data_IF_591405815147
#
_entry.id   IF_591405815147
#
_cell.length_a   1.000
_cell.length_b   1.000
_cell.length_c   1.000
_cell.angle_alpha   90.00
_cell.angle_beta   90.00
_cell.angle_gamma   90.00
#
_symmetry.space_group_name_H-M   'P 1'
#
loop_
_entity.id
_entity.type
_entity.pdbx_description
1 polymer ?
#
# COMPACT_ATOMS: atom_id res chain seq x y z
N UNK A 1 3.10 6.02 23.08
CA UNK A 1 1.68 6.57 22.91
C UNK A 1 0.90 6.56 21.91
N UNK A 2 0.27 6.49 21.29
CA UNK A 2 -0.61 6.77 19.77
C UNK A 2 -0.82 8.37 19.55
N UNK A 3 -1.63 8.98 21.01
CA UNK A 3 -2.13 10.15 21.22
C UNK A 3 -0.92 11.34 20.98
N UNK A 4 -0.89 12.20 19.80
CA UNK A 4 -0.01 13.29 20.09
C UNK A 4 -0.36 14.21 21.03
N UNK A 5 0.96 15.00 21.59
CA UNK A 5 0.92 16.19 22.34
C UNK A 5 -0.48 17.02 22.29
N UNK A 6 -0.67 17.04 21.17
CA UNK A 6 -2.10 18.32 20.74
C UNK A 6 -3.09 17.11 21.29
N UNK A 7 -3.60 15.84 20.99
CA UNK A 7 -4.59 15.44 21.65
C UNK A 7 -5.43 14.67 20.56
N UNK A 8 -4.38 14.97 19.17
CA UNK A 8 -4.61 13.84 17.64
C UNK A 8 -4.22 12.66 18.21
N UNK A 9 -4.84 11.66 18.19
CA UNK A 9 -4.46 10.39 17.85
C UNK A 9 -3.91 9.78 16.46
N UNK A 10 -2.82 9.77 16.46
CA UNK A 10 -2.38 9.32 15.40
C UNK A 10 -2.80 8.32 14.43
N UNK A 11 -3.30 7.22 15.34
CA UNK A 11 -3.30 5.79 14.85
C UNK A 11 -5.15 6.10 13.95
N UNK A 12 -5.31 7.22 13.92
CA UNK A 12 -6.36 7.36 13.30
C UNK A 12 -6.18 7.69 12.16
N UNK A 13 -4.42 8.72 11.73
CA UNK A 13 -4.19 8.93 10.88
C UNK A 13 -3.95 8.36 9.62
N UNK A 14 -4.45 8.25 8.36
CA UNK A 14 -4.13 8.34 6.57
C UNK A 14 -2.88 7.84 6.69
N UNK A 15 -2.02 8.87 6.85
CA UNK A 15 -0.76 8.93 6.47
C UNK A 15 0.19 8.18 7.57
N UNK A 16 -0.14 7.82 8.85
CA UNK A 16 0.64 6.40 9.98
C UNK A 16 0.11 4.88 9.45
N UNK A 17 -1.05 5.29 8.96
CA UNK A 17 -1.98 3.85 8.35
C UNK A 17 -0.80 3.22 7.23
N UNK A 18 -0.42 4.09 6.45
CA UNK A 18 0.17 4.22 4.89
C UNK A 18 1.55 4.12 5.73
N UNK A 19 2.26 4.34 6.59
CA UNK A 19 3.58 3.91 6.81
C UNK A 19 4.63 5.27 6.36
N UNK A 20 3.50 6.47 5.54
CA UNK A 20 4.17 7.49 5.57
C UNK A 20 4.76 8.61 6.64
N UNK A 21 4.32 8.18 7.42
CA UNK A 21 4.38 9.19 9.13
C UNK A 21 4.11 8.24 10.16
N UNK A 22 5.25 8.38 10.93
CA UNK A 22 5.62 8.08 12.34
C UNK A 22 4.39 8.84 13.44
N UNK A 23 3.85 7.88 14.45
CA UNK A 23 3.35 8.52 15.21
C UNK A 23 3.92 9.86 15.97
N UNK A 24 3.50 11.50 16.35
CA UNK A 24 3.67 11.88 17.44
C UNK A 24 4.42 12.05 18.49
N UNK A 25 3.92 11.11 19.19
CA UNK A 25 3.88 10.76 20.28
C UNK A 25 2.74 12.04 21.58
N UNK A 26 3.29 10.98 22.67
CA UNK A 26 3.35 12.86 23.75
C UNK A 26 4.34 13.18 23.83
N UNK A 27 4.22 15.04 24.64
CA UNK A 27 5.36 15.86 24.46
C UNK A 27 6.79 15.14 25.02
N UNK A 28 6.65 14.41 26.38
CA UNK A 28 7.50 13.71 26.98
C UNK A 28 7.88 12.62 26.21
N UNK A 29 7.36 12.19 25.22
CA UNK A 29 7.93 10.92 24.78
C UNK A 29 8.79 10.67 23.45
N UNK A 30 9.60 9.74 23.22
CA UNK A 30 10.64 9.22 22.92
C UNK A 30 10.24 9.58 21.20
N UNK A 31 9.30 9.48 20.78
CA UNK A 31 8.68 9.66 19.47
C UNK A 31 8.48 11.16 19.25
N UNK A 32 7.97 11.78 20.19
CA UNK A 32 8.14 12.98 20.26
C UNK A 32 9.28 14.16 20.14
N UNK A 33 10.76 13.44 20.73
CA UNK A 33 11.89 13.57 20.19
C UNK A 33 12.31 13.48 18.89
N UNK A 34 12.11 12.25 18.40
CA UNK A 34 12.42 11.79 16.96
C UNK A 34 11.86 12.31 15.78
N UNK A 35 10.47 12.75 16.12
CA UNK A 35 9.01 13.42 15.22
C UNK A 35 9.67 15.24 15.12
N UNK A 36 10.70 15.62 16.34
CA UNK A 36 10.81 17.00 16.28
C UNK A 36 11.98 16.89 15.37
N UNK A 37 13.04 16.07 15.44
CA UNK A 37 14.57 16.44 14.72
C UNK A 37 13.80 15.68 13.33
N UNK A 38 12.90 14.94 12.86
CA UNK A 38 12.84 14.80 11.58
C UNK A 38 12.23 15.59 11.10
N UNK A 39 11.20 16.82 11.92
CA UNK A 39 10.98 17.93 10.88
C UNK A 39 11.67 19.32 10.89
N UNK A 40 12.79 18.81 12.08
CA UNK A 40 13.78 19.77 11.55
C UNK A 40 14.35 19.67 10.35
N UNK A 41 14.60 18.73 9.92
CA UNK A 41 15.72 18.56 9.18
C UNK A 41 14.87 17.93 8.07
N UNK A 42 13.44 18.12 7.92
CA UNK A 42 12.96 17.69 6.62
C UNK A 42 12.44 19.26 6.48
N UNK A 43 11.59 20.29 6.81
CA UNK A 43 10.57 21.14 7.01
C UNK A 43 11.74 22.55 7.35
N UNK A 44 13.20 22.35 8.56
CA UNK A 44 13.44 23.37 9.35
C UNK A 44 12.80 23.85 9.94
N UNK A 45 11.88 23.52 11.19
CA UNK A 45 10.52 23.47 11.77
C UNK A 45 10.18 22.74 12.29
N UNK A 46 9.91 22.26 13.53
CA UNK A 46 8.80 21.15 14.18
C UNK A 46 7.28 22.08 13.97
N UNK A 47 6.54 21.07 14.43
CA UNK A 47 4.93 21.44 14.85
C UNK A 47 5.19 22.32 15.84
N UNK A 48 4.76 23.51 16.41
CA UNK A 48 4.77 24.49 17.25
C UNK A 48 4.10 24.08 18.57
N UNK A 49 3.31 23.35 18.75
CA UNK A 49 2.39 22.46 19.38
C UNK A 49 3.30 21.49 20.24
N UNK A 50 3.89 20.48 19.35
CA UNK A 50 4.79 19.79 19.43
C UNK A 50 6.02 19.81 20.08
N UNK A 51 7.03 21.23 19.91
CA UNK A 51 7.92 21.34 20.20
C UNK A 51 7.31 22.24 21.48
N UNK A 52 6.58 23.12 21.95
CA UNK A 52 6.24 23.23 23.23
C UNK A 52 5.54 22.65 23.92
N UNK A 53 5.20 21.54 24.12
CA UNK A 53 4.98 20.42 24.90
C UNK A 53 6.24 19.90 25.73
N UNK A 54 6.90 19.27 24.52
CA UNK A 54 8.34 19.33 24.55
C UNK A 54 8.91 19.59 25.56
N UNK A 55 9.51 21.41 25.03
CA UNK A 55 9.94 22.35 25.78
C UNK A 55 9.40 22.58 27.43
N UNK A 56 8.15 22.27 27.77
CA UNK A 56 7.93 22.24 28.87
C UNK A 56 7.75 20.98 29.50
N UNK A 57 7.89 19.95 28.73
CA UNK A 57 7.46 19.02 30.01
C UNK A 57 6.37 18.25 30.30
N UNK A 58 5.52 18.37 29.49
CA UNK A 58 4.09 17.91 29.13
C UNK A 58 3.73 17.09 28.37
N UNK A 59 2.96 16.27 28.86
CA UNK A 59 2.76 14.71 27.72
C UNK A 59 1.35 15.37 26.89
N UNK A 60 0.40 15.37 27.61
CA UNK A 60 -0.64 16.41 26.60
C UNK A 60 -1.26 17.29 26.66
N UNK A 61 -1.24 18.53 26.13
CA UNK A 61 -1.73 20.18 26.03
C UNK A 61 -2.85 19.90 26.75
N UNK A 62 -3.96 19.41 26.21
CA UNK A 62 -5.54 19.28 26.73
C UNK A 62 -5.84 19.03 28.43
N UNK A 63 -4.62 18.19 28.71
CA UNK A 63 -4.79 17.82 30.01
C UNK A 63 -3.93 18.56 31.16
N UNK A 64 -2.49 18.66 30.59
CA UNK A 64 -1.31 19.20 31.67
C UNK A 64 -1.11 20.83 31.38
N UNK A 65 -1.54 21.19 30.59
CA UNK A 65 -1.16 22.48 30.36
C UNK A 65 -2.26 23.55 31.04
N UNK A 66 -1.59 24.36 31.90
CA UNK A 66 -2.89 25.11 32.68
C UNK A 66 -3.26 26.46 32.24
N UNK A 67 -2.07 26.83 31.09
CA UNK A 67 -2.46 27.73 29.83
C UNK A 67 -3.12 27.57 28.64
N UNK A 68 -3.92 26.09 28.63
CA UNK A 68 -4.81 26.04 27.69
C UNK A 68 -6.10 25.76 27.96
N UNK A 69 -7.17 27.03 26.88
CA UNK A 69 -6.42 27.05 25.98
C UNK A 69 -5.65 28.46 25.57
N UNK A 70 -3.99 28.31 25.08
CA UNK A 70 -3.39 28.88 24.74
C UNK A 70 -3.27 29.83 23.34
N UNK A 71 -2.11 30.74 23.30
CA UNK A 71 -2.67 30.83 21.87
C UNK A 71 -1.42 30.35 20.92
N UNK A 72 -0.80 29.24 21.13
CA UNK A 72 -0.34 27.86 20.15
C UNK A 72 -2.28 27.76 19.47
N UNK A 73 -3.10 27.67 20.03
CA UNK A 73 -4.61 26.81 19.96
C UNK A 73 -5.50 27.75 19.55
N UNK A 74 -5.22 29.37 19.92
CA UNK A 74 -5.99 30.20 19.34
C UNK A 74 -5.37 30.83 17.93
N UNK A 75 -4.12 31.57 18.04
CA UNK A 75 -3.91 32.10 16.48
C UNK A 75 -3.69 31.21 15.45
N UNK A 76 -3.94 30.09 15.65
CA UNK A 76 -4.11 29.12 14.20
C UNK A 76 -5.46 28.33 14.67
N UNK A 77 -6.11 28.16 13.72
CA UNK A 77 -7.26 26.89 13.82
C UNK A 77 -6.96 25.37 13.99
N UNK A 78 -6.50 25.05 15.28
CA UNK A 78 -6.60 23.96 16.04
C UNK A 78 -7.70 23.26 15.86
N UNK A 79 -8.21 21.92 15.54
CA UNK A 79 -7.22 20.89 15.69
C UNK A 79 -6.34 20.95 14.46
N UNK A 80 -7.15 21.11 13.33
CA UNK A 80 -6.56 21.07 11.73
C UNK A 80 -6.34 22.35 11.47
N UNK A 81 -5.33 23.11 11.55
CA UNK A 81 -4.88 24.15 10.96
C UNK A 81 -4.62 24.16 9.61
N UNK A 82 -4.11 25.12 9.17
CA UNK A 82 -3.92 25.29 7.31
C UNK A 82 -2.35 24.33 7.15
N UNK A 83 -1.62 24.95 7.99
CA UNK A 83 0.05 24.62 7.68
C UNK A 83 -0.54 22.34 8.43
N UNK A 84 -1.52 22.12 8.81
CA UNK A 84 -1.42 20.43 8.86
C UNK A 84 -2.24 20.21 7.73
N UNK A 85 -2.94 21.05 7.17
CA UNK A 85 -4.17 20.43 6.12
C UNK A 85 -3.30 20.40 4.73
N UNK A 86 -2.91 21.62 4.39
CA UNK A 86 -1.73 21.47 3.31
C UNK A 86 -0.42 20.86 3.36
N UNK A 87 -0.18 20.55 4.67
CA UNK A 87 0.63 19.13 5.10
C UNK A 87 -0.30 17.71 4.50
N UNK A 88 -0.93 17.69 4.60
CA UNK A 88 -2.12 16.16 4.58
C UNK A 88 -2.31 16.16 3.35
N UNK A 89 -2.64 17.05 2.65
CA UNK A 89 -2.90 17.43 1.17
C UNK A 89 -1.78 16.48 0.52
N UNK A 90 -0.52 17.99 0.81
CA UNK A 90 0.87 17.50 0.01
C UNK A 90 1.16 15.62 0.10
N UNK A 91 1.52 15.43 1.59
CA UNK A 91 1.68 14.17 1.91
C UNK A 91 0.68 13.15 1.54
N UNK A 92 -0.45 12.92 1.15
CA UNK A 92 -1.34 12.10 0.38
C UNK A 92 -1.34 12.46 -1.09
N UNK A 93 -0.48 13.23 -1.81
CA UNK A 93 -0.27 13.26 -3.06
C UNK A 93 1.01 12.79 -3.37
N UNK A 94 1.95 12.71 -2.42
CA UNK A 94 3.31 12.58 -2.19
C UNK A 94 2.77 10.34 -2.17
N UNK A 95 3.82 10.12 -3.56
CA UNK A 95 3.83 8.66 -3.09
C UNK A 95 5.30 8.24 -2.58
N UNK A 96 4.84 7.84 -1.42
CA UNK A 96 6.55 7.58 -0.87
C UNK A 96 6.96 6.40 -2.11
N UNK A 97 8.31 6.70 -1.86
CA UNK A 97 9.09 5.33 -2.42
C UNK A 97 8.96 4.51 -2.30
N UNK A 98 8.10 3.20 -3.35
CA UNK A 98 8.50 1.94 -3.07
C UNK A 98 9.69 1.12 -2.34
N UNK A 99 9.66 0.44 -1.95
CA UNK A 99 10.69 0.16 -0.80
C UNK A 99 10.79 -1.12 -0.28
N UNK A 100 11.99 -2.43 -0.92
CA UNK A 100 12.41 -3.10 -0.36
C UNK A 100 11.78 -3.74 0.81
N UNK A 101 11.61 -5.11 1.12
CA UNK A 101 11.56 -5.64 2.49
C UNK A 101 12.97 -5.23 3.25
N UNK A 102 14.13 -4.92 2.34
CA UNK A 102 15.26 -4.47 3.95
C UNK A 102 14.96 -2.65 3.61
N UNK A 103 14.07 -2.23 3.44
CA UNK A 103 14.30 -0.72 3.03
C UNK A 103 14.67 0.21 2.12
N UNK A 104 15.39 -0.38 1.18
CA UNK A 104 16.29 -0.15 0.10
C UNK A 104 15.02 0.28 -1.17
N UNK A 105 15.61 1.67 -1.82
CA UNK A 105 14.87 1.90 -2.73
C UNK A 105 14.42 0.70 -4.01
N UNK A 106 13.20 0.53 -4.22
CA UNK A 106 12.91 -0.27 -5.30
C UNK A 106 13.58 0.57 -6.93
N UNK A 107 14.54 -0.45 -7.45
CA UNK A 107 14.85 -0.01 -8.78
C UNK A 107 13.96 -0.73 -9.43
N UNK A 108 13.79 -0.78 -10.84
CA UNK A 108 13.61 -1.47 -12.36
C UNK A 108 15.24 -1.89 -12.83
N UNK A 109 15.47 -2.99 -13.09
CA UNK A 109 16.17 -3.35 -13.76
C UNK A 109 16.43 -2.89 -15.56
N UNK A 110 16.59 -1.83 -15.89
CA UNK A 110 16.67 -1.71 -17.32
C UNK A 110 16.60 -2.64 -18.34
N UNK A 111 17.42 -4.16 -18.27
CA UNK A 111 17.79 -5.15 -18.82
C UNK A 111 16.16 -5.84 -19.01
N UNK A 112 15.49 -5.88 -18.26
CA UNK A 112 13.58 -6.23 -17.96
C UNK A 112 12.84 -5.96 -19.44
N UNK A 113 13.27 -4.26 -19.53
CA UNK A 113 12.90 -4.11 -20.72
C UNK A 113 13.79 -4.24 -22.07
N UNK A 114 14.74 -4.83 -22.24
CA UNK A 114 15.27 -5.02 -23.54
C UNK A 114 15.20 -6.32 -23.54
N UNK A 115 15.18 -7.22 -22.42
CA UNK A 115 14.49 -8.48 -22.37
C UNK A 115 12.85 -8.89 -23.30
N UNK A 116 12.25 -8.00 -22.19
CA UNK A 116 10.56 -7.80 -23.17
C UNK A 116 10.48 -7.38 -24.51
N UNK A 117 11.43 -6.38 -25.06
CA UNK A 117 11.39 -5.67 -26.69
C UNK A 117 11.65 -6.98 -27.35
N UNK A 118 12.53 -7.93 -27.36
CA UNK A 118 12.96 -9.42 -27.73
C UNK A 118 12.27 -10.41 -27.86
N UNK A 119 11.38 -10.46 -26.85
CA UNK A 119 9.83 -10.90 -27.01
C UNK A 119 8.51 -10.74 -28.27
N UNK A 120 8.07 -11.74 -28.86
CA UNK A 120 7.10 -11.49 -29.70
C UNK A 120 5.68 -10.80 -29.07
N UNK A 121 4.86 -9.58 -29.26
CA UNK A 121 3.79 -8.77 -28.53
C UNK A 121 2.85 -9.70 -28.42
N UNK A 122 2.25 -10.54 -29.78
CA UNK A 122 1.09 -11.26 -29.81
C UNK A 122 1.35 -12.36 -28.99
N UNK A 123 2.45 -13.08 -28.63
CA UNK A 123 2.52 -14.23 -28.11
C UNK A 123 2.94 -13.70 -26.27
N UNK A 124 3.10 -12.99 -25.80
CA UNK A 124 2.92 -12.10 -24.67
C UNK A 124 1.51 -12.43 -24.66
N UNK A 125 0.07 -11.34 -24.98
CA UNK A 125 -0.56 -10.91 -25.03
C UNK A 125 -1.50 -12.61 -24.88
N UNK A 126 -1.57 -13.55 -25.92
CA UNK A 126 -1.50 -14.69 -25.80
C UNK A 126 -1.29 -15.62 -24.58
N UNK A 127 -0.22 -15.45 -23.85
CA UNK A 127 0.16 -16.37 -22.67
C UNK A 127 -0.14 -15.50 -21.34
N UNK A 128 -0.58 -13.96 -21.24
CA UNK A 128 -0.72 -13.56 -20.39
C UNK A 128 -2.46 -13.14 -20.33
N UNK A 129 -3.34 -13.62 -21.26
CA UNK A 129 -5.17 -13.15 -21.32
C UNK A 129 -4.77 -11.50 -21.77
N UNK A 130 -4.17 -10.56 -22.08
CA UNK A 130 -4.07 -9.02 -22.62
C UNK A 130 -4.06 -9.05 -23.64
N UNK A 131 -3.75 -7.87 -24.65
CA UNK A 131 -4.21 -7.27 -25.63
C UNK A 131 -3.24 -7.08 -25.96
N UNK A 132 -2.97 -6.63 -27.53
CA UNK A 132 -2.23 -5.83 -28.49
C UNK A 132 -2.72 -4.13 -28.56
N UNK A 133 -1.41 -3.70 -27.51
CA UNK A 133 -1.79 -2.22 -28.03
C UNK A 133 -0.77 -1.88 -29.13
N UNK A 134 -0.74 -2.12 -30.49
CA UNK A 134 0.19 -1.91 -31.24
C UNK A 134 -0.07 -0.30 -32.11
N UNK A 135 1.42 0.16 -32.18
CA UNK A 135 2.64 -0.42 -32.24
C UNK A 135 2.94 -0.38 -30.40
N UNK A 136 2.67 0.30 -29.68
CA UNK A 136 3.42 0.84 -28.32
C UNK A 136 3.36 -0.12 -27.60
N UNK A 137 2.76 -1.48 -27.44
CA UNK A 137 3.00 -2.32 -26.35
C UNK A 137 1.71 -3.64 -26.33
N UNK A 138 1.44 -3.57 -25.08
CA UNK A 138 0.61 -3.95 -24.07
C UNK A 138 0.07 -3.65 -23.46
N UNK A 139 -1.61 -4.04 -22.98
CA UNK A 139 -3.01 -3.74 -22.57
C UNK A 139 -3.15 -4.31 -21.80
N UNK A 140 -3.08 -4.55 -20.32
CA UNK A 140 -3.42 -5.37 -19.52
C UNK A 140 -4.16 -4.89 -18.72
N UNK A 141 -5.04 -5.26 -18.16
CA UNK A 141 -5.76 -5.70 -17.08
C UNK A 141 -5.04 -5.42 -15.22
N UNK A 142 -4.72 -4.57 -14.21
CA UNK A 142 -4.36 -4.76 -13.40
C UNK A 142 -5.81 -4.33 -12.19
N UNK A 143 -6.13 -5.25 -11.47
CA UNK A 143 -7.20 -5.08 -10.89
C UNK A 143 -8.40 -4.38 -11.83
N UNK A 144 -9.12 -2.93 -11.60
CA UNK A 144 -10.02 -2.38 -12.41
C UNK A 144 -9.31 -1.54 -12.96
N UNK A 145 -8.11 -1.25 -13.06
CA UNK A 145 -7.38 -0.14 -14.31
C UNK A 145 -6.66 -0.82 -15.49
N UNK A 146 -7.27 -0.18 -16.59
CA UNK A 146 -5.89 -0.62 -17.78
C UNK A 146 -4.65 0.38 -17.64
N UNK A 147 -3.74 -0.71 -17.66
CA UNK A 147 -2.77 -0.32 -17.92
C UNK A 147 -1.83 -0.79 -19.58
N UNK A 148 -1.30 0.32 -20.30
CA UNK A 148 -0.64 -0.37 -21.01
C UNK A 148 0.74 0.36 -20.50
N UNK A 149 1.41 -1.08 -21.25
CA UNK A 149 3.39 -1.10 -21.13
C UNK A 149 3.88 -1.20 -22.34
N UNK A 150 3.86 0.15 -21.87
CA UNK A 150 4.45 0.97 -23.47
C UNK A 150 6.66 0.32 -23.29
N UNK A 151 6.57 -0.72 -24.62
CA UNK A 151 7.53 -1.39 -24.81
C UNK A 151 8.47 -0.80 -25.32
N UNK A 152 7.81 0.51 -26.22
CA UNK A 152 8.80 1.30 -27.03
C UNK A 152 9.85 2.22 -26.00
N UNK A 153 8.64 3.07 -24.92
CA UNK A 153 9.02 4.15 -24.59
C UNK A 153 9.23 3.72 -22.82
N UNK A 154 9.74 2.34 -22.82
CA UNK A 154 9.97 2.01 -21.58
C UNK A 154 8.93 2.55 -20.27
N UNK A 155 8.03 2.73 -20.70
CA UNK A 155 7.19 3.26 -19.41
C UNK A 155 5.46 2.47 -19.38
N UNK A 156 4.95 3.27 -18.19
CA UNK A 156 3.77 2.52 -17.63
C UNK A 156 2.59 3.96 -18.46
N UNK A 157 1.19 3.41 -18.56
CA UNK A 157 0.40 4.59 -18.68
C UNK A 157 -0.62 3.85 -18.18
N UNK A 158 -1.60 4.84 -17.39
CA UNK A 158 -3.31 4.33 -17.07
C UNK A 158 -3.87 4.68 -18.17
N UNK A 159 -4.96 4.22 -18.84
CA UNK A 159 -5.94 3.91 -19.92
C UNK A 159 -7.24 4.36 -18.92
N UNK A 160 -7.80 5.71 -19.37
CA UNK A 160 -9.33 6.16 -18.88
C UNK A 160 -9.74 6.95 -20.43
N UNK A 161 -11.32 6.81 -20.19
CA UNK A 161 -11.82 7.24 -21.74
C UNK A 161 -11.73 8.18 -22.40
N UNK A 162 -11.40 8.99 -21.46
CA UNK A 162 -11.01 10.67 -22.26
C UNK A 162 -9.09 10.91 -22.10
N UNK A 163 -8.59 10.35 -21.66
CA UNK A 163 -6.73 10.58 -20.79
C UNK A 163 -6.33 9.62 -20.39
N UNK A 164 -4.81 9.54 -20.96
CA UNK A 164 -3.21 8.85 -20.28
C UNK A 164 -2.96 9.43 -19.35
N UNK A 165 -2.27 8.86 -18.48
CA UNK A 165 -1.61 8.88 -16.83
C UNK A 165 -0.86 8.23 -16.79
N UNK A 166 0.35 8.93 -17.11
CA UNK A 166 1.72 8.01 -16.82
C UNK A 166 2.10 8.18 -15.33
N UNK A 167 2.23 6.51 -15.41
CA UNK A 167 2.12 5.85 -14.37
C UNK A 167 4.03 5.96 -13.97
N UNK A 168 3.98 6.33 -12.91
CA UNK A 168 5.75 6.80 -11.74
C UNK A 168 4.89 5.71 -10.66
N UNK A 169 5.49 4.36 -11.02
CA UNK A 169 5.49 3.49 -9.82
C UNK A 169 6.12 2.35 -9.68
N UNK A 170 7.38 2.16 -9.22
CA UNK A 170 8.07 1.44 -9.59
C UNK A 170 8.38 -0.26 -9.33
N UNK A 171 7.59 -0.42 -8.33
CA UNK A 171 7.27 -1.72 -7.52
C UNK A 171 5.95 -2.48 -8.84
N UNK A 172 5.33 -1.30 -9.37
CA UNK A 172 4.31 -1.82 -10.16
C UNK A 172 4.71 -2.26 -11.65
N UNK A 173 5.39 -1.35 -11.82
CA UNK A 173 6.67 -1.44 -12.99
C UNK A 173 7.33 -2.77 -13.14
N UNK A 174 8.38 -3.29 -11.86
CA UNK A 174 9.04 -4.28 -11.49
C UNK A 174 8.13 -5.76 -11.46
N UNK A 175 6.99 -5.71 -11.33
CA UNK A 175 6.01 -6.26 -10.81
C UNK A 175 5.31 -6.80 -12.54
N UNK A 176 5.24 -6.23 -13.15
CA UNK A 176 4.61 -6.16 -14.46
C UNK A 176 5.53 -6.95 -15.46
N UNK A 177 6.91 -6.33 -15.08
CA UNK A 177 8.16 -6.76 -15.77
C UNK A 177 8.16 -8.25 -15.88
N UNK A 178 8.33 -8.46 -14.69
CA UNK A 178 8.35 -9.76 -14.12
C UNK A 178 7.24 -10.81 -14.72
N UNK A 179 5.93 -10.51 -14.30
CA UNK A 179 5.07 -10.93 -14.92
C UNK A 179 5.38 -11.57 -16.33
N UNK A 180 5.61 -10.26 -17.28
CA UNK A 180 5.80 -10.47 -19.04
C UNK A 180 6.79 -11.34 -19.25
N UNK A 181 7.57 -11.28 -18.13
CA UNK A 181 9.22 -12.29 -19.13
C UNK A 181 8.44 -13.26 -18.25
N UNK A 182 7.93 -14.13 -16.95
CA UNK A 182 8.13 -15.00 -16.56
C UNK A 182 6.52 -16.17 -17.27
N UNK A 183 5.52 -15.08 -17.64
CA UNK A 183 4.04 -15.61 -17.81
C UNK A 183 4.12 -16.72 -18.71
N UNK A 184 3.86 -18.00 -18.51
CA UNK A 184 3.52 -19.48 -19.35
C UNK A 184 2.52 -19.54 -19.37
N UNK A 185 1.99 -21.01 -20.35
CA UNK A 185 0.88 -21.02 -21.05
C UNK A 185 0.00 -22.25 -20.21
N UNK A 186 0.45 -22.58 -18.39
CA UNK A 186 -0.20 -22.56 -17.55
C UNK A 186 -1.48 -22.00 -17.41
N UNK A 187 -2.72 -22.89 -17.08
CA UNK A 187 -3.70 -22.02 -16.23
C UNK A 187 -3.95 -22.41 -15.16
N UNK A 188 -5.12 -21.72 -14.56
CA UNK A 188 -5.28 -21.53 -12.54
C UNK A 188 -5.37 -23.17 -12.61
N UNK A 189 -4.50 -23.56 -11.63
CA UNK A 189 -4.97 -24.65 -10.78
C UNK A 189 -6.12 -25.04 -9.90
N UNK A 190 -6.75 -23.87 -9.77
CA UNK A 190 -7.78 -24.52 -8.48
C UNK A 190 -7.76 -24.47 -7.06
N UNK A 191 -6.09 -24.41 -6.95
CA UNK A 191 -5.87 -24.93 -5.14
C UNK A 191 -5.52 -24.32 -5.12
N UNK A 192 -6.10 -23.64 -3.90
CA UNK A 192 -6.02 -22.60 -2.85
C UNK A 192 -4.77 -22.66 -1.61
N UNK A 193 -3.44 -22.40 -1.38
CA UNK A 193 -2.43 -22.24 -0.95
C UNK A 193 -2.36 -20.98 0.00
N UNK A 194 -1.61 -21.67 0.94
CA UNK A 194 -0.93 -20.63 2.09
C UNK A 194 0.20 -20.28 1.79
N UNK A 195 0.55 -19.03 2.39
CA UNK A 195 2.16 -18.41 2.17
C UNK A 195 3.43 -19.84 2.57
N UNK A 196 2.73 -20.65 3.81
CA UNK A 196 3.91 -21.82 3.69
C UNK A 196 3.73 -22.99 3.05
N UNK A 197 2.55 -22.98 1.79
CA UNK A 197 2.61 -23.93 1.00
C UNK A 197 3.47 -23.49 -0.44
N UNK A 198 3.73 -22.16 -0.25
CA UNK A 198 4.70 -21.87 -1.47
C UNK A 198 5.91 -22.53 -1.68
N UNK A 199 6.96 -22.91 -2.67
CA UNK A 199 7.97 -23.47 -3.07
C UNK A 199 8.66 -22.60 -2.25
N UNK A 200 8.60 -21.34 -2.24
CA UNK A 200 9.55 -20.49 -1.72
C UNK A 200 9.30 -20.00 -0.26
N UNK A 201 8.76 -20.65 0.18
CA UNK A 201 7.57 -20.07 1.51
C UNK A 201 8.66 -19.55 2.44
N UNK A 202 10.21 -19.83 2.71
CA UNK A 202 11.09 -19.37 3.08
C UNK A 202 11.58 -18.07 3.05
N UNK A 203 11.10 -17.31 1.90
CA UNK A 203 11.29 -15.68 1.34
C UNK A 203 10.30 -15.17 2.30
N UNK A 204 9.60 -15.66 2.45
CA UNK A 204 8.51 -15.20 3.17
C UNK A 204 8.10 -15.09 4.92
N UNK A 205 9.62 -14.64 5.37
CA UNK A 205 9.66 -14.35 6.63
C UNK A 205 10.66 -13.41 6.72
N UNK A 206 10.73 -12.60 8.57
CA UNK A 206 11.25 -11.87 9.23
C UNK A 206 10.63 -10.72 8.32
N UNK A 207 11.64 -9.48 7.32
CA UNK A 207 11.47 -8.11 6.67
C UNK A 207 10.70 -8.38 5.33
N UNK A 208 10.63 -10.27 5.19
CA UNK A 208 9.65 -10.10 4.16
C UNK A 208 8.60 -10.93 4.34
N UNK A 209 7.56 -11.08 5.53
CA UNK A 209 6.96 -11.25 5.84
C UNK A 209 5.62 -10.63 5.36
N UNK A 210 4.42 -11.13 4.71
CA UNK A 210 3.60 -10.56 4.06
C UNK A 210 2.54 -9.20 5.59
N UNK A 211 2.69 -8.12 4.69
CA UNK A 211 1.91 -7.27 5.91
C UNK A 211 0.76 -6.97 5.93
N UNK A 212 0.39 -7.85 6.61
CA UNK A 212 -1.62 -7.73 6.67
C UNK A 212 -2.13 -6.88 8.26
N UNK A 213 -0.91 -6.16 9.10
CA UNK A 213 -1.07 -5.55 10.48
C UNK A 213 -1.87 -4.47 10.05
N UNK A 214 -1.53 -3.76 8.90
CA UNK A 214 -1.75 -2.44 8.22
C UNK A 214 -4.08 -2.72 8.05
N UNK A 215 -3.96 -3.73 7.17
CA UNK A 215 -4.92 -4.25 6.71
C UNK A 215 -6.52 -4.60 7.89
N UNK A 216 -5.41 -4.95 8.97
CA UNK A 216 -6.42 -5.59 10.57
C UNK A 216 -6.32 -4.11 11.35
N UNK A 217 -5.56 -3.53 11.17
CA UNK A 217 -6.08 -1.95 12.03
C UNK A 217 -6.93 -1.45 11.60
N UNK A 218 -7.33 -1.39 10.18
CA UNK A 218 -7.73 -0.83 9.50
C UNK A 218 -9.26 -1.64 10.04
N UNK A 219 -9.57 -2.52 9.10
CA UNK A 219 -10.81 -3.46 9.05
C UNK A 219 -11.11 -4.34 10.17
N UNK A 220 -10.50 -4.73 10.56
CA UNK A 220 -10.20 -6.25 12.02
C UNK A 220 -12.12 -5.64 12.85
N UNK A 221 -12.09 -4.31 13.07
CA UNK A 221 -13.49 -3.98 13.36
C UNK A 221 -14.60 -3.31 12.27
N UNK A 222 -14.46 -3.22 10.54
CA UNK A 222 -14.66 -2.27 9.96
C UNK A 222 -15.00 -3.54 8.73
N UNK A 223 -15.80 -4.84 9.16
CA UNK A 223 -16.36 -5.73 7.93
C UNK A 223 -17.11 -5.19 6.98
N UNK A 224 -17.78 -3.79 7.31
CA UNK A 224 -18.71 -3.04 6.22
C UNK A 224 -17.16 -2.60 5.18
N UNK A 225 -16.50 -2.02 6.00
CA UNK A 225 -15.53 -1.00 5.28
C UNK A 225 -14.14 -1.97 4.32
N UNK A 226 -14.11 -3.60 4.74
CA UNK A 226 -13.28 -4.10 3.74
C UNK A 226 -14.53 -4.71 2.94
N UNK A 227 -15.60 -4.78 3.13
CA UNK A 227 -16.44 -5.30 1.85
C UNK A 227 -16.42 -4.07 0.87
N UNK A 228 -16.40 -3.30 1.35
CA UNK A 228 -16.61 -2.04 0.17
C UNK A 228 -15.22 -1.58 -0.60
N UNK A 229 -13.99 -1.71 -0.12
CA UNK A 229 -12.62 -1.33 -0.27
C UNK A 229 -12.75 -2.90 -1.40
N UNK A 230 -12.90 -3.70 -0.93
CA UNK A 230 -12.78 -5.12 -2.11
C UNK A 230 -13.41 -4.84 -3.26
N UNK A 231 -14.88 -4.95 -3.05
CA UNK A 231 -15.54 -4.73 -3.97
C UNK A 231 -15.38 -3.40 -5.18
N UNK A 232 -15.18 -2.69 -4.30
CA UNK A 232 -14.28 -1.10 -5.05
C UNK A 232 -13.64 -1.52 -6.04
N UNK A 233 -12.61 -2.06 -5.74
CA UNK A 233 -10.99 -2.90 -6.76
C UNK A 233 -11.99 -4.05 -7.31
N UNK A 234 -13.15 -4.55 -7.50
CA UNK A 234 -13.95 -6.13 -7.93
C UNK A 234 -13.28 -7.13 -7.87
N UNK A 235 -13.31 -7.11 -6.29
CA UNK A 235 -13.10 -7.90 -5.78
C UNK A 235 -14.88 -9.48 -5.73
N UNK A 236 -14.58 -10.62 -5.51
CA UNK A 236 -15.56 -11.24 -6.22
C UNK A 236 -15.59 -12.10 -4.50
N UNK A 237 -17.14 -11.49 -3.73
CA UNK A 237 -17.25 -12.59 -2.74
C UNK A 237 -17.04 -13.90 -2.64
N UNK A 238 -16.03 -14.12 -0.81
CA UNK A 238 -16.19 -15.78 -1.29
C UNK A 238 -16.51 -16.55 -0.01
N UNK A 239 -17.01 -17.60 0.36
CA UNK A 239 -17.67 -17.95 1.43
C UNK A 239 -16.76 -19.01 1.94
N UNK A 240 -15.26 -18.10 2.81
CA UNK A 240 -14.45 -18.82 3.89
C UNK A 240 -14.03 -18.46 4.80
N UNK A 241 -14.29 -17.15 5.36
CA UNK A 241 -14.10 -16.23 6.41
C UNK A 241 -15.05 -15.72 6.93
N UNK A 242 -15.34 -15.12 7.94
CA UNK A 242 -16.65 -14.02 7.90
C UNK A 242 -16.47 -12.58 6.67
N UNK A 243 -15.58 -12.41 6.49
CA UNK A 243 -15.56 -11.87 5.17
C UNK A 243 -14.43 -12.09 4.17
N UNK A 244 -14.70 -12.69 2.92
CA UNK A 244 -13.39 -12.90 2.04
C UNK A 244 -13.68 -12.33 0.38
N UNK A 245 -12.71 -12.19 0.28
CA UNK A 245 -12.66 -11.78 -1.19
C UNK A 245 -11.95 -12.44 -2.23
N UNK A 246 -12.07 -12.88 -3.44
CA UNK A 246 -10.78 -13.13 -4.60
C UNK A 246 -10.97 -11.79 -5.05
N UNK A 247 -9.11 -11.18 -5.12
CA UNK A 247 -9.00 -10.49 -5.50
C UNK A 247 -8.80 -10.99 -7.17
N UNK A 248 -8.36 -10.23 -8.26
CA UNK A 248 -7.49 -10.83 -9.83
C UNK A 248 -6.75 -9.46 -10.12
N UNK A 249 -5.42 -9.21 -9.27
CA UNK A 249 -4.65 -7.92 -9.64
C UNK A 249 -3.87 -8.31 -11.44
N UNK A 250 -4.04 -9.49 -11.64
CA UNK A 250 -3.90 -9.79 -13.02
C UNK A 250 -4.60 -10.72 -13.48
N UNK A 251 -4.43 -10.71 -14.79
CA UNK A 251 -5.99 -12.20 -15.15
C UNK A 251 -5.63 -13.38 -14.66
N UNK A 252 -3.97 -13.79 -14.87
CA UNK A 252 -4.49 -15.10 -14.12
C UNK A 252 -3.57 -15.45 -12.76
N UNK A 253 -3.99 -14.65 -12.08
CA UNK A 253 -3.09 -14.32 -10.22
C UNK A 253 -4.17 -13.72 -9.50
N UNK A 254 -5.19 -15.20 -9.44
CA UNK A 254 -6.20 -14.55 -8.05
C UNK A 254 -5.39 -15.00 -6.82
N UNK A 255 -5.87 -13.71 -5.34
CA UNK A 255 -5.20 -13.70 -4.32
C UNK A 255 -6.85 -13.71 -3.75
N UNK A 256 -6.60 -14.42 -2.30
CA UNK A 256 -7.80 -14.19 -1.44
C UNK A 256 -7.14 -13.45 -0.21
N UNK A 257 -8.01 -12.60 0.05
CA UNK A 257 -7.99 -12.10 1.32
C UNK A 257 -9.08 -12.55 2.22
N UNK A 258 -8.73 -13.46 3.28
CA UNK A 258 -9.74 -13.60 4.29
C UNK A 258 -9.53 -13.16 5.76
N UNK A 259 -10.76 -12.56 6.34
CA UNK A 259 -10.89 -11.48 7.20
C UNK A 259 -11.93 -12.32 8.08
N UNK A 260 -11.53 -12.80 9.56
CA UNK A 260 -12.37 -13.08 10.56
C UNK A 260 -12.29 -11.83 11.59
N UNK A 261 -13.50 -11.58 12.08
CA UNK A 261 -13.80 -10.61 12.98
C UNK A 261 -13.60 -11.23 13.88
N UNK A 262 -12.74 -10.14 14.81
CA UNK A 262 -12.23 -10.18 16.41
C UNK A 262 -13.47 -10.29 17.60
N UNK A 263 -13.57 -11.17 18.73
CA UNK A 263 -14.70 -10.76 19.31
C UNK A 263 -14.26 -10.83 21.05
N UNK A 264 -14.90 -10.72 21.36
CA UNK A 264 -14.53 -11.43 22.92
C UNK A 264 -13.16 -11.73 23.61
N UNK A 265 -13.30 -12.68 22.93
CA UNK A 265 -12.31 -14.60 23.11
C UNK A 265 -11.41 -14.44 22.20
N UNK A 266 -11.19 -13.89 21.15
CA UNK A 266 -10.06 -13.66 19.73
C UNK A 266 -9.71 -12.30 19.05
N UNK A 267 -8.68 -11.90 18.85
CA UNK A 267 -8.20 -11.04 17.86
C UNK A 267 -8.64 -11.21 16.67
N UNK A 268 -8.71 -10.21 15.53
CA UNK A 268 -9.41 -9.94 14.25
C UNK A 268 -7.89 -11.14 13.41
N UNK A 269 -8.31 -11.39 13.20
CA UNK A 269 -7.35 -12.14 12.18
C UNK A 269 -7.55 -11.87 10.62
N UNK A 270 -6.10 -11.74 9.51
CA UNK A 270 -6.65 -11.53 8.42
C UNK A 270 -5.31 -12.56 7.67
N UNK A 271 -5.71 -13.38 6.72
CA UNK A 271 -4.59 -14.08 5.92
C UNK A 271 -5.38 -13.90 4.54
N UNK A 272 -3.91 -14.11 3.91
CA UNK A 272 -3.84 -13.78 2.22
C UNK A 272 -3.15 -15.58 1.95
N UNK A 273 -4.45 -16.16 0.94
CA UNK A 273 -3.93 -17.45 0.03
C UNK A 273 -3.66 -16.93 -1.43
N UNK A 274 -2.95 -17.82 -2.16
CA UNK A 274 -2.41 -17.71 -3.28
C UNK A 274 -3.37 -19.18 -4.12
N UNK A 275 -3.45 -18.63 -5.11
CA UNK A 275 -4.04 -19.81 -6.19
C UNK A 275 -2.09 -20.24 -6.38
N UNK A 276 -1.98 -21.94 -6.69
CA UNK A 276 -0.89 -22.64 -7.07
C UNK A 276 -0.27 -22.49 -8.21
N UNK A 277 -0.77 -22.04 -9.25
CA UNK A 277 -0.26 -21.49 -10.50
C UNK A 277 0.52 -20.50 -10.35
N UNK A 278 -0.05 -19.38 -9.32
CA UNK A 278 1.43 -18.24 -9.16
C UNK A 278 2.58 -18.54 -9.46
N UNK A 279 2.91 -19.71 -8.78
CA UNK A 279 4.39 -20.17 -8.86
C UNK A 279 4.84 -20.23 -10.14
N UNK A 280 4.40 -20.38 -11.40
CA UNK A 280 4.23 -20.87 -12.33
C UNK A 280 4.04 -19.15 -13.36
N UNK A 281 4.26 -18.24 -12.74
CA UNK A 281 4.20 -16.83 -13.25
C UNK A 281 4.88 -15.62 -12.35
N UNK A 282 5.17 -15.78 -11.83
CA UNK A 282 5.73 -14.80 -10.13
C UNK A 282 7.19 -15.61 -9.58
N UNK A 283 7.84 -14.85 -9.39
CA UNK A 283 8.82 -14.77 -8.36
C UNK A 283 8.45 -14.21 -7.31
N UNK A 284 9.17 -15.31 -5.88
CA UNK A 284 8.84 -14.86 -4.41
C UNK A 284 8.67 -13.55 -4.26
N UNK A 285 9.94 -12.83 -4.90
CA UNK A 285 9.51 -11.12 -4.29
C UNK A 285 8.51 -10.31 -5.12
N UNK A 286 8.43 -10.76 -6.42
CA UNK A 286 7.31 -10.55 -7.11
C UNK A 286 6.01 -10.55 -6.89
N UNK A 287 5.44 -11.91 -5.98
CA UNK A 287 4.34 -11.98 -5.18
C UNK A 287 4.17 -11.45 -4.00
N UNK A 288 5.31 -10.81 -3.33
CA UNK A 288 5.62 -10.37 -1.86
C UNK A 288 5.24 -9.10 -3.04
N UNK A 289 5.85 -8.32 -3.74
CA UNK A 289 5.42 -6.82 -4.60
C UNK A 289 4.24 -6.75 -4.50
N UNK A 290 3.30 -7.52 -5.35
CA UNK A 290 2.37 -7.89 -6.09
C UNK A 290 0.87 -7.71 -4.60
N UNK A 291 1.54 -8.41 -3.73
CA UNK A 291 0.75 -8.30 -2.02
C UNK A 291 0.84 -7.18 -1.78
N UNK A 292 1.53 -6.29 -2.09
CA UNK A 292 1.66 -5.05 -1.14
C UNK A 292 1.13 -4.45 -2.07
N UNK A 293 0.91 -4.17 -3.24
CA UNK A 293 0.38 -3.21 -4.55
C UNK A 293 -0.85 -3.28 -4.31
N UNK A 294 -1.93 -4.73 -3.73
CA UNK A 294 -2.64 -4.99 -3.63
C UNK A 294 -3.83 -4.54 -2.53
N UNK A 295 -2.51 -4.88 -1.06
CA UNK A 295 -2.96 -4.35 0.31
C UNK A 295 -2.77 -3.29 0.34
N UNK A 296 -2.02 -2.05 -0.52
CA UNK A 296 -2.23 -0.80 -0.45
C UNK A 296 -2.88 -0.34 -0.94
N UNK A 297 -3.68 -0.69 -2.21
CA UNK A 297 -4.86 0.18 -2.58
C UNK A 297 -6.52 -0.81 -1.82
N UNK A 298 -6.39 -2.01 -1.06
CA UNK A 298 -7.37 -2.19 -0.06
C UNK A 298 -7.26 -1.27 1.03
N UNK A 299 -6.38 -0.63 1.82
CA UNK A 299 -6.22 0.76 2.64
C UNK A 299 -6.23 1.88 1.36
N UNK A 300 -6.75 3.14 1.47
CA UNK A 300 -6.79 3.63 0.51
C UNK A 300 -8.44 3.74 0.01
N UNK A 301 -9.18 3.05 0.22
CA UNK A 301 -10.44 2.15 -0.05
C UNK A 301 -11.28 2.21 -2.05
N UNK A 302 -9.61 1.65 -2.59
CA UNK A 302 -10.08 1.37 -3.74
C UNK A 302 -9.44 2.90 -4.45
N UNK A 303 -9.33 3.90 -3.93
CA UNK A 303 -9.00 5.26 -4.97
C UNK A 303 -7.80 5.20 -5.61
N UNK A 304 -7.36 5.40 -6.73
CA UNK A 304 -6.05 5.16 -7.09
C UNK A 304 -5.25 6.31 -6.80
N UNK A 305 -3.97 5.88 -6.64
CA UNK A 305 -2.67 6.83 -7.14
C UNK A 305 -2.05 6.34 -7.99
#
# INVERSE_FOLDING_TARGET
MPTAACGINCDVCGLRLLGICSSCGSGTSQEAINKIEAQKRLFGKPCPVLACAQMNHIQFCLRDCQSFPCENFRAGPYPLSEGYLNMQERRRKQKPPDRTPKRDLIKVPPEYWDDLKKKGIEKLCELSLSTPHLPEGILIRFLKDDILVDIQDCCLWRLKPDQREKIDHPLLELVLLVYFLNVSSDLLSREMISVKDLKDAHFFQGPHALKTAPLLERYGKDISGFKQAAENMGGEPIDMADVAYKLSPLPKIPLYYLLWEGDEEFQPHLSILFDRSIESHLSADAIWGLVNLVSIRLLMGGSNV
#
